data_IF_370399711440
#
_entry.id   IF_370399711440
#
_cell.length_a   1.000
_cell.length_b   1.000
_cell.length_c   1.000
_cell.angle_alpha   90.00
_cell.angle_beta   90.00
_cell.angle_gamma   90.00
#
_symmetry.space_group_name_H-M   'P 1'
#
loop_
_entity.id
_entity.type
_entity.pdbx_description
1 polymer ?
#
# COMPACT_ATOMS: atom_id res chain seq x y z
N UNK A 1 -1.46 -10.96 -19.20
CA UNK A 1 -0.82 -11.16 -18.37
C UNK A 1 0.81 -10.97 -19.68
N UNK A 2 2.00 -10.36 -19.86
CA UNK A 2 2.69 -11.10 -20.08
C UNK A 2 3.26 -11.98 -19.51
N UNK A 3 3.01 -12.76 -20.39
CA UNK A 3 4.41 -14.63 -20.25
C UNK A 3 5.54 -14.36 -19.41
N UNK A 4 5.74 -14.74 -18.14
CA UNK A 4 7.11 -15.06 -17.63
C UNK A 4 7.90 -15.59 -18.02
N UNK A 5 9.20 -15.12 -18.22
CA UNK A 5 9.91 -16.34 -19.38
C UNK A 5 10.30 -17.07 -18.47
N UNK A 6 10.34 -18.47 -19.35
CA UNK A 6 11.58 -20.27 -18.02
C UNK A 6 12.34 -19.31 -17.42
N UNK A 7 12.77 -19.34 -16.56
CA UNK A 7 13.97 -19.57 -15.34
C UNK A 7 13.89 -18.42 -15.13
N UNK A 8 12.86 -17.03 -15.61
CA UNK A 8 12.96 -15.77 -14.72
C UNK A 8 13.11 -15.78 -12.78
N UNK A 9 13.74 -15.20 -12.61
CA UNK A 9 13.81 -14.20 -11.14
C UNK A 9 12.55 -13.76 -10.75
N UNK A 10 11.49 -13.93 -10.33
CA UNK A 10 10.65 -12.89 -9.81
C UNK A 10 10.91 -12.33 -8.38
N UNK A 11 11.17 -11.13 -8.01
CA UNK A 11 11.08 -11.04 -6.69
C UNK A 11 9.50 -9.56 -6.15
N UNK A 12 9.30 -10.33 -5.18
CA UNK A 12 7.83 -9.87 -4.49
C UNK A 12 8.02 -8.80 -3.42
N UNK A 13 6.56 -8.20 -3.19
CA UNK A 13 6.73 -7.50 -1.97
C UNK A 13 7.11 -8.05 -0.88
N UNK A 14 7.05 -9.37 -0.44
CA UNK A 14 7.21 -10.00 0.63
C UNK A 14 8.73 -10.58 0.79
N UNK A 15 9.59 -10.40 -0.29
CA UNK A 15 11.05 -11.20 -0.78
C UNK A 15 11.94 -9.67 -0.52
N UNK A 16 11.56 -8.51 -0.29
CA UNK A 16 12.03 -7.50 -0.17
C UNK A 16 12.52 -6.97 0.68
N UNK A 17 12.05 -7.45 1.69
CA UNK A 17 12.54 -6.86 3.41
C UNK A 17 11.87 -7.79 4.25
N UNK A 18 11.85 -7.32 6.39
CA UNK A 18 10.63 -8.00 6.69
C UNK A 18 10.81 -6.89 8.03
N UNK A 19 9.76 -7.33 8.56
CA UNK A 19 9.80 -6.24 9.56
C UNK A 19 10.77 -6.08 10.70
N UNK A 20 11.74 -6.25 10.69
CA UNK A 20 13.06 -6.31 11.67
C UNK A 20 14.13 -5.47 10.13
N UNK A 21 13.95 -5.87 9.08
CA UNK A 21 14.65 -5.05 8.30
C UNK A 21 13.88 -4.65 6.72
N UNK A 22 13.56 -3.62 6.97
CA UNK A 22 12.55 -2.88 5.88
C UNK A 22 13.31 -2.53 5.04
N UNK A 23 13.13 -2.62 4.06
CA UNK A 23 13.84 -1.86 2.53
C UNK A 23 13.79 -0.31 2.75
N UNK A 24 14.24 0.74 2.33
CA UNK A 24 13.87 1.79 2.21
C UNK A 24 13.06 2.29 1.98
N UNK A 25 12.53 1.94 0.83
CA UNK A 25 11.51 2.20 -0.24
C UNK A 25 9.97 1.79 1.14
N UNK A 26 10.51 0.85 1.74
CA UNK A 26 9.03 0.14 2.60
C UNK A 26 8.60 0.88 3.82
N UNK A 27 10.14 1.39 4.16
CA UNK A 27 10.25 2.26 5.21
C UNK A 27 9.73 3.75 5.26
N UNK A 28 10.07 4.38 3.68
CA UNK A 28 9.81 5.98 3.78
C UNK A 28 8.06 5.70 3.39
N UNK A 29 8.07 4.84 2.61
CA UNK A 29 6.04 4.53 2.34
C UNK A 29 5.19 4.62 3.48
N UNK A 30 5.95 3.88 5.01
CA UNK A 30 5.59 4.67 5.89
C UNK A 30 5.38 5.20 7.09
N UNK A 31 6.72 6.09 6.66
CA UNK A 31 6.97 7.28 7.79
C UNK A 31 6.55 8.39 6.58
N UNK A 32 5.97 8.88 5.36
CA UNK A 32 5.76 9.69 4.41
C UNK A 32 4.45 9.82 4.35
N UNK A 33 3.31 9.14 5.21
CA UNK A 33 2.03 8.72 4.80
C UNK A 33 1.53 8.32 3.54
N UNK A 34 2.57 7.59 3.00
CA UNK A 34 2.15 7.20 1.55
C UNK A 34 1.56 5.98 1.77
N UNK A 35 0.98 5.53 2.80
CA UNK A 35 -0.39 4.34 2.67
C UNK A 35 -1.06 4.83 3.77
N UNK A 36 -2.56 4.75 3.15
CA UNK A 36 -3.85 5.09 3.87
C UNK A 36 -4.51 3.40 3.54
N UNK A 37 -5.28 3.38 2.65
CA UNK A 37 -5.92 1.72 2.59
C UNK A 37 -4.55 0.48 2.25
N UNK A 38 -3.90 0.95 1.85
CA UNK A 38 -2.64 0.24 1.52
C UNK A 38 -2.40 -0.35 0.21
N UNK A 39 -3.94 -0.58 -0.30
CA UNK A 39 -4.04 -1.67 -1.82
C UNK A 39 -2.78 -2.06 -2.78
N UNK A 40 -2.80 -0.25 -2.82
CA UNK A 40 -1.71 0.02 -4.10
C UNK A 40 -0.36 0.09 -3.19
N UNK A 41 0.04 0.01 -2.79
CA UNK A 41 1.32 0.09 -1.71
C UNK A 41 2.70 -1.27 -2.39
N UNK A 42 2.43 -1.93 -2.25
CA UNK A 42 3.01 -2.93 -2.67
C UNK A 42 3.08 -2.82 -4.11
N UNK A 43 2.64 -2.60 -5.29
CA UNK A 43 2.38 -2.57 -6.65
C UNK A 43 3.35 -0.81 -6.57
N UNK A 44 3.20 0.33 -5.83
CA UNK A 44 4.23 1.23 -5.94
C UNK A 44 5.76 0.89 -5.34
N UNK A 45 5.85 0.40 -4.15
CA UNK A 45 6.91 0.26 -3.87
C UNK A 45 7.90 -0.78 -4.88
N UNK A 46 7.22 -1.85 -4.97
CA UNK A 46 7.85 -2.97 -6.41
C UNK A 46 8.28 -2.03 -7.70
N UNK A 47 7.24 -0.88 -8.37
CA UNK A 47 7.42 -0.42 -9.26
C UNK A 47 8.95 0.83 -9.37
N UNK A 48 8.51 1.35 -8.06
CA UNK A 48 9.49 1.99 -7.39
C UNK A 48 10.90 1.81 -7.50
N UNK A 49 11.05 0.48 -6.70
CA UNK A 49 12.44 -0.24 -6.91
C UNK A 49 12.97 -0.45 -8.36
N UNK A 50 11.73 -0.97 -9.65
CA UNK A 50 12.50 -1.17 -10.56
C UNK A 50 13.20 0.30 -11.12
N UNK A 51 12.45 1.69 -10.74
CA UNK A 51 12.62 2.93 -11.37
C UNK A 51 14.00 2.83 -10.66
N UNK A 52 14.53 2.78 -9.56
CA UNK A 52 15.82 3.07 -8.78
C UNK A 52 16.98 2.25 -9.45
N UNK A 53 16.01 0.86 -9.48
CA UNK A 53 17.52 0.24 -10.17
C UNK A 53 18.14 0.41 -11.82
N UNK A 54 17.29 1.23 -12.23
CA UNK A 54 17.83 1.99 -13.41
C UNK A 54 18.18 3.55 -13.15
N UNK A 55 17.83 4.03 -12.60
CA UNK A 55 17.91 5.96 -12.13
C UNK A 55 18.16 5.58 -10.97
N UNK A 56 19.29 5.29 -9.85
CA UNK A 56 19.10 5.82 -8.62
C UNK A 56 18.84 7.35 -7.96
N UNK A 57 18.82 8.38 -9.01
CA UNK A 57 18.43 9.55 -8.90
C UNK A 57 17.91 10.23 -9.70
N UNK A 58 16.65 9.84 -9.84
CA UNK A 58 15.35 10.90 -10.39
C UNK A 58 15.01 11.75 -10.08
N UNK A 59 14.41 12.41 -10.76
CA UNK A 59 13.56 13.88 -10.48
C UNK A 59 12.71 13.03 -9.93
N UNK A 60 12.00 14.39 -9.40
CA UNK A 60 10.00 13.86 -8.90
C UNK A 60 9.13 13.93 -10.34
N UNK A 61 9.42 14.89 -11.61
CA UNK A 61 8.84 14.19 -13.02
C UNK A 61 9.21 13.14 -13.27
N UNK A 62 10.28 12.43 -13.37
CA UNK A 62 10.60 11.19 -13.92
C UNK A 62 9.81 9.54 -13.56
N UNK A 63 10.25 10.07 -11.95
CA UNK A 63 9.28 9.20 -11.01
C UNK A 63 7.93 9.08 -11.00
N UNK A 64 6.54 10.43 -11.36
CA UNK A 64 5.46 10.23 -11.84
C UNK A 64 5.33 9.70 -13.13
N UNK A 65 6.01 10.20 -14.06
CA UNK A 65 6.09 9.97 -16.14
C UNK A 65 6.20 8.02 -15.36
N UNK A 66 7.00 7.63 -14.42
CA UNK A 66 7.20 6.46 -14.55
C UNK A 66 5.97 5.57 -13.53
N UNK A 67 5.23 6.04 -12.90
CA UNK A 67 4.32 5.63 -12.17
C UNK A 67 3.20 5.82 -13.14
N UNK A 68 2.76 6.69 -14.13
CA UNK A 68 2.02 6.99 -15.10
C UNK A 68 1.98 5.89 -16.36
N UNK A 69 3.29 5.72 -16.70
CA UNK A 69 3.96 4.66 -17.85
C UNK A 69 3.22 3.41 -17.26
N UNK A 70 3.70 2.84 -16.42
CA UNK A 70 3.58 1.57 -15.67
C UNK A 70 2.22 1.17 -15.04
N UNK A 71 0.93 2.27 -14.88
CA UNK A 71 -0.45 2.08 -14.65
C UNK A 71 -0.48 1.82 -12.89
N UNK A 72 0.32 2.44 -12.34
CA UNK A 72 0.34 2.45 -10.88
C UNK A 72 -0.60 3.50 -10.57
N UNK A 73 -1.89 3.30 -9.70
CA UNK A 73 -2.87 4.34 -9.32
C UNK A 73 -3.06 4.07 -8.01
N UNK A 74 -2.85 5.02 -7.44
CA UNK A 74 -3.88 5.05 -6.13
C UNK A 74 -4.80 5.99 -5.62
N UNK A 75 -5.87 6.05 -5.21
CA UNK A 75 -7.67 6.62 -4.86
C UNK A 75 -7.28 7.61 -3.94
N UNK A 76 -6.23 7.53 -3.19
CA UNK A 76 -6.18 7.58 -1.24
C UNK A 76 -4.97 9.26 -1.40
N UNK A 77 -3.97 8.80 -1.49
CA UNK A 77 -2.96 9.60 -1.36
C UNK A 77 -3.22 11.26 -1.61
N UNK A 78 -3.23 10.88 -3.15
CA UNK A 78 -2.97 12.22 -4.18
C UNK A 78 -1.62 12.13 -4.49
N UNK A 79 -0.74 11.14 -4.82
CA UNK A 79 0.13 10.62 -5.14
C UNK A 79 1.58 11.56 -4.75
N UNK A 80 1.39 12.97 -4.33
CA UNK A 80 2.48 13.43 -3.55
C UNK A 80 3.36 12.80 -2.72
N UNK A 81 2.75 12.02 -0.96
CA UNK A 81 3.31 11.37 -0.08
C UNK A 81 4.31 9.90 -0.65
N UNK A 82 3.76 9.59 -2.21
CA UNK A 82 4.46 8.44 -3.01
C UNK A 82 5.50 8.74 -3.40
N UNK A 83 5.50 9.98 -4.14
CA UNK A 83 6.67 10.41 -4.63
C UNK A 83 7.83 11.33 -3.38
N UNK A 84 7.08 11.77 -2.80
CA UNK A 84 8.02 11.94 -1.54
C UNK A 84 8.52 11.05 -0.90
N UNK A 85 7.98 9.58 -0.78
CA UNK A 85 8.55 8.77 -0.06
C UNK A 85 9.83 7.99 -1.12
N UNK A 86 9.56 8.10 -2.35
CA UNK A 86 10.58 7.16 -3.49
C UNK A 86 11.40 8.16 -3.33
N UNK A 87 11.52 9.77 -3.32
CA UNK A 87 13.11 10.44 -3.52
C UNK A 87 13.68 10.36 -1.88
N UNK A 88 13.07 10.26 -1.15
CA UNK A 88 13.43 9.97 0.46
C UNK A 88 14.56 8.60 0.45
N UNK A 89 13.61 7.50 0.07
CA UNK A 89 14.16 6.12 -0.34
C UNK A 89 15.58 6.19 -1.11
N UNK A 90 15.21 6.92 -2.11
CA UNK A 90 16.20 6.87 -3.07
C UNK A 90 17.54 7.53 -2.53
N UNK A 91 17.97 8.47 -1.92
CA UNK A 91 18.71 9.44 -0.81
C UNK A 91 19.18 8.72 -0.33
N UNK A 92 18.60 7.60 0.42
CA UNK A 92 18.90 6.42 1.92
C UNK A 92 19.60 5.08 0.68
N UNK A 93 18.96 4.93 -0.58
CA UNK A 93 19.65 4.38 -0.98
C UNK A 93 20.78 4.54 -2.16
N UNK A 94 21.51 5.71 -1.80
CA UNK A 94 22.53 6.39 -2.43
C UNK A 94 23.75 6.65 -1.63
N UNK A 95 23.29 6.45 -0.13
CA UNK A 95 23.76 6.57 1.00
C UNK A 95 23.87 8.53 1.55
N UNK A 96 23.20 9.27 0.46
CA UNK A 96 23.30 10.60 1.33
C UNK A 96 22.26 10.62 2.57
N UNK A 97 21.75 10.00 2.75
CA UNK A 97 20.77 9.64 4.25
C UNK A 97 21.13 8.40 4.84
N UNK A 98 21.00 8.35 6.25
CA UNK A 98 20.51 7.21 7.41
C UNK A 98 18.99 6.90 7.32
N UNK A 99 19.18 5.23 7.20
CA UNK A 99 17.70 5.14 7.55
C UNK A 99 17.21 5.37 8.85
N UNK A 100 17.52 5.77 9.88
CA UNK A 100 17.21 6.55 10.60
C UNK A 100 16.28 8.00 10.71
N UNK A 101 17.19 8.81 9.32
CA UNK A 101 16.42 9.75 9.14
C UNK A 101 14.83 9.59 8.21
N UNK A 102 14.76 8.87 7.58
CA UNK A 102 13.57 8.62 6.98
C UNK A 102 13.00 7.07 8.48
N UNK A 103 13.12 7.10 10.04
CA UNK A 103 12.24 6.60 10.48
C UNK A 103 11.73 7.70 11.39
N UNK A 104 10.18 7.40 11.35
CA UNK A 104 9.60 7.85 12.59
C UNK A 104 10.15 8.10 14.39
N UNK A 105 10.53 9.18 14.91
CA UNK A 105 11.09 9.02 16.21
C UNK A 105 9.93 9.49 16.94
N UNK A 106 9.18 8.77 17.77
CA UNK A 106 8.26 9.93 19.17
C UNK A 106 8.89 10.82 19.49
N UNK A 107 8.04 12.03 19.76
CA UNK A 107 8.25 12.88 20.41
C UNK A 107 8.80 12.22 21.97
N UNK A 108 9.81 13.28 22.71
CA UNK A 108 9.98 13.28 24.05
C UNK A 108 9.06 12.94 24.76
N UNK A 109 7.84 13.84 24.87
CA UNK A 109 6.95 13.94 25.67
C UNK A 109 5.51 12.58 25.52
N UNK A 110 6.02 11.83 24.31
CA UNK A 110 5.29 10.62 24.46
C UNK A 110 3.86 11.05 23.87
N UNK A 111 3.69 12.54 23.10
CA UNK A 111 2.50 12.82 22.90
C UNK A 111 2.46 12.51 21.02
N UNK A 112 1.62 11.20 20.69
CA UNK A 112 1.68 11.17 19.32
C UNK A 112 0.57 12.02 18.41
N UNK A 113 -0.50 12.39 19.08
CA UNK A 113 -1.51 13.11 18.47
C UNK A 113 -0.40 14.67 17.96
N UNK A 114 -0.90 14.99 16.25
CA UNK A 114 -0.29 16.01 16.49
C UNK A 114 1.39 15.59 15.71
N UNK A 115 1.21 14.57 16.00
CA UNK A 115 3.21 14.59 15.28
C UNK A 115 2.62 13.34 13.95
N UNK A 116 4.19 13.19 13.16
CA UNK A 116 4.14 12.63 11.85
C UNK A 116 4.01 11.06 12.46
N UNK A 117 2.97 10.64 13.26
CA UNK A 117 3.38 9.32 13.51
C UNK A 117 2.79 8.26 12.69
N UNK A 118 3.60 7.00 12.01
CA UNK A 118 2.71 6.22 10.72
C UNK A 118 1.47 5.55 11.25
N UNK A 119 0.65 5.60 10.49
CA UNK A 119 -0.13 4.29 10.58
C UNK A 119 0.18 3.44 11.12
N UNK A 120 -0.70 2.78 12.19
CA UNK A 120 -0.24 1.38 12.79
C UNK A 120 -0.14 0.43 11.88
N UNK A 121 -1.44 0.01 11.08
CA UNK A 121 -1.67 -0.89 10.35
C UNK A 121 -0.37 -0.78 8.91
N UNK A 122 0.18 0.26 8.98
CA UNK A 122 1.17 0.45 7.75
C UNK A 122 1.90 -0.51 7.12
N UNK A 123 3.12 -1.58 8.86
CA UNK A 123 3.78 -2.38 8.20
C UNK A 123 3.07 -3.37 7.19
N UNK A 124 2.14 -4.05 7.79
CA UNK A 124 1.41 -5.14 7.13
C UNK A 124 1.21 -5.06 5.85
N UNK A 125 0.94 -3.61 5.65
CA UNK A 125 0.95 -3.61 3.84
C UNK A 125 1.74 -3.15 2.97
N UNK A 126 3.14 -2.52 3.41
CA UNK A 126 4.12 -2.27 3.12
C UNK A 126 5.61 -3.49 3.40
N UNK A 127 4.67 -4.62 3.91
CA UNK A 127 4.87 -6.21 3.62
C UNK A 127 4.43 -6.73 2.66
N UNK A 128 3.36 -6.72 2.16
CA UNK A 128 2.26 -7.58 1.53
C UNK A 128 1.42 -8.72 2.89
N UNK A 129 1.95 -8.47 3.30
CA UNK A 129 0.88 -9.68 4.43
C UNK A 129 -0.20 -9.27 5.01
N UNK A 130 -0.67 -7.84 4.16
CA UNK A 130 -2.31 -7.67 4.39
C UNK A 130 -3.38 -8.23 4.37
N UNK A 131 -4.38 -8.16 5.13
CA UNK A 131 -5.45 -8.98 4.89
C UNK A 131 -6.51 -7.58 4.39
N UNK A 132 -7.06 -8.09 3.31
CA UNK A 132 -8.45 -7.11 3.13
C UNK A 132 -9.32 -7.96 3.20
N UNK A 133 -10.97 -7.13 3.30
CA UNK A 133 -12.33 -7.79 3.76
C UNK A 133 -12.67 -9.06 2.61
N UNK A 134 -12.10 -9.00 1.29
CA UNK A 134 -12.02 -10.11 0.44
C UNK A 134 -11.59 -11.40 1.16
N UNK A 135 -9.74 -11.23 1.50
CA UNK A 135 -9.23 -12.26 1.50
C UNK A 135 -9.34 -12.65 2.75
N UNK A 136 -9.92 -12.64 3.86
CA UNK A 136 -10.82 -13.12 5.09
C UNK A 136 -12.07 -14.10 4.77
N UNK A 137 -12.53 -13.97 3.89
CA UNK A 137 -13.62 -14.82 3.53
C UNK A 137 -13.04 -16.33 3.59
N UNK A 138 -12.07 -16.53 2.89
CA UNK A 138 -11.55 -17.90 3.05
C UNK A 138 -10.53 -18.28 4.27
N UNK A 139 -10.77 -16.98 5.06
CA UNK A 139 -10.25 -17.88 6.56
C UNK A 139 -11.32 -17.77 7.37
N UNK A 140 -12.34 -17.18 7.48
CA UNK A 140 -13.39 -17.57 8.34
C UNK A 140 -13.61 -19.10 8.73
N UNK A 141 -14.12 -19.34 10.08
CA UNK A 141 -14.66 -20.50 10.66
C UNK A 141 -16.10 -21.10 9.75
N UNK A 142 -16.10 -22.58 9.51
CA UNK A 142 -16.97 -23.44 9.28
C UNK A 142 -18.45 -23.20 9.73
N UNK A 143 -19.62 -22.69 8.71
CA UNK A 143 -20.49 -22.48 9.02
C UNK A 143 -20.94 -20.62 8.88
N UNK A 144 -19.71 -19.59 8.63
CA UNK A 144 -19.46 -18.50 8.95
C UNK A 144 -20.50 -17.66 7.45
N UNK A 145 -21.82 -16.84 8.07
CA UNK A 145 -23.21 -16.67 7.25
C UNK A 145 -22.00 -15.46 6.33
N UNK A 146 -22.66 -15.53 4.90
CA UNK A 146 -22.54 -14.32 4.22
C UNK A 146 -23.90 -13.62 4.29
N UNK A 147 -24.12 -12.22 4.46
CA UNK A 147 -24.69 -11.41 4.24
C UNK A 147 -25.20 -10.29 3.55
N UNK A 148 -26.29 -11.29 2.56
CA UNK A 148 -26.38 -10.33 1.24
C UNK A 148 -27.98 -8.89 1.39
N UNK A 149 -27.10 -7.95 0.95
CA UNK A 149 -28.73 -6.48 0.92
C UNK A 149 -29.02 -6.89 -0.34
N UNK A 150 -30.77 -6.67 -0.44
CA UNK A 150 -31.12 -6.55 -1.16
C UNK A 150 -31.44 -5.55 -0.98
N UNK A 151 -31.49 -4.70 -2.35
CA UNK A 151 -31.34 -3.25 -2.49
C UNK A 151 -32.60 -2.99 -3.40
N UNK A 152 -33.19 -1.56 -3.72
CA UNK A 152 -34.56 -1.56 -4.74
C UNK A 152 -33.75 -0.98 -6.03
N UNK A 153 -34.53 -1.72 -6.83
CA UNK A 153 -34.20 -1.37 -8.14
C UNK A 153 -34.97 0.29 -8.35
N UNK A 154 -35.52 1.02 -7.57
CA UNK A 154 -36.16 2.06 -8.18
C UNK A 154 -35.41 3.70 -6.98
N UNK A 155 -35.53 4.30 -7.63
CA UNK A 155 -35.06 5.67 -6.96
C UNK A 155 -36.51 5.78 -5.89
N UNK A 156 -37.24 5.85 -5.94
CA UNK A 156 -38.29 6.33 -5.66
C UNK A 156 -39.29 5.31 -5.88
N UNK A 157 -40.04 4.63 -4.34
CA UNK A 157 -41.19 3.49 -4.37
C UNK A 157 -41.70 2.82 -3.43
N UNK A 158 -42.82 2.67 -2.88
CA UNK A 158 -43.60 2.35 -1.69
C UNK A 158 -43.30 0.94 -1.87
N UNK A 159 -42.85 0.50 -0.63
CA UNK A 159 -42.60 -1.57 -0.37
C UNK A 159 -43.95 -1.71 0.13
N UNK A 160 -44.84 -2.64 -1.10
CA UNK A 160 -46.20 -3.12 -0.94
C UNK A 160 -45.86 -4.85 -0.10
N UNK A 161 -44.76 -5.41 -0.48
CA UNK A 161 -44.57 -6.67 0.13
C UNK A 161 -43.25 -7.18 0.39
N UNK A 162 -43.00 -7.53 1.86
CA UNK A 162 -41.68 -8.03 1.67
C UNK A 162 -41.40 -9.21 2.35
N UNK A 163 -41.16 -10.52 1.03
CA UNK A 163 -41.40 -11.69 1.72
C UNK A 163 -40.04 -12.02 1.73
N UNK A 164 -39.85 -12.57 3.42
CA UNK A 164 -38.02 -13.44 3.97
C UNK A 164 -38.58 -14.68 4.39
N UNK A 165 -39.37 -15.43 3.42
CA UNK A 165 -39.42 -17.01 3.55
C UNK A 165 -37.96 -17.99 3.32
N UNK A 166 -37.48 -17.28 2.62
CA UNK A 166 -35.95 -17.73 1.88
C UNK A 166 -34.56 -17.38 2.53
N UNK A 167 -35.29 -16.47 3.44
CA UNK A 167 -34.04 -15.54 4.29
C UNK A 167 -33.70 -16.28 5.49
#
# INVERSE_FOLDING_TARGET
>A
MKQVKAYAKVETIEGIGSAERLHPLQRAFMTYASVQCGFCSPGFIMSAKGLLMRNPDPTREEVREWFTRHGNVCRCTGYKPIVDAVMEAAAVMRGEKAMEDITFTPPEDGRLYGSDFPKPTALSRVLGTCDFGADISGKMPEGTLHLAVVLAKREHARIRALDTAEA
#
